data_IF_267853113070
#
_entry.id   IF_267853113070
#
_cell.length_a   1.000
_cell.length_b   1.000
_cell.length_c   1.000
_cell.angle_alpha   90.00
_cell.angle_beta   90.00
_cell.angle_gamma   90.00
#
_symmetry.space_group_name_H-M   'P 1'
#
loop_
_entity.id
_entity.type
_entity.pdbx_description
1 polymer ?
#
# COMPACT_ATOMS: atom_id res chain seq x y z
N UNK A 1 29.30 -26.94 24.63
CA UNK A 1 29.02 -25.13 24.75
C UNK A 1 28.13 -24.90 23.15
N UNK A 2 26.54 -25.02 23.60
CA UNK A 2 26.06 -24.56 22.47
C UNK A 2 25.36 -22.86 22.69
N UNK A 3 25.80 -22.21 21.80
CA UNK A 3 25.50 -20.60 21.44
C UNK A 3 23.49 -20.79 21.61
N UNK A 4 22.71 -20.25 22.31
CA UNK A 4 21.75 -19.58 21.90
C UNK A 4 21.55 -18.76 21.37
N UNK A 5 21.32 -18.71 20.11
CA UNK A 5 20.67 -17.41 19.25
C UNK A 5 19.52 -17.48 19.43
N UNK A 6 18.80 -17.12 20.18
CA UNK A 6 17.49 -16.76 19.99
C UNK A 6 17.24 -15.23 19.98
N UNK A 7 17.04 -14.90 18.46
CA UNK A 7 17.02 -13.37 17.71
C UNK A 7 15.54 -13.70 17.31
N UNK A 8 14.49 -13.44 18.38
CA UNK A 8 13.19 -13.84 17.76
C UNK A 8 13.11 -12.06 17.43
N UNK A 9 13.02 -12.29 16.00
CA UNK A 9 12.21 -11.23 15.26
C UNK A 9 11.11 -10.56 15.82
N UNK A 10 11.41 -9.35 16.17
CA UNK A 10 9.87 -8.67 16.96
C UNK A 10 9.34 -8.10 15.55
N UNK A 11 8.44 -8.60 15.42
CA UNK A 11 7.39 -8.59 14.25
C UNK A 11 6.48 -7.76 14.33
N UNK A 12 6.73 -6.31 13.41
CA UNK A 12 6.16 -4.90 13.84
C UNK A 12 4.90 -5.50 14.89
N UNK A 13 4.06 -4.52 15.19
CA UNK A 13 3.19 -4.29 15.97
C UNK A 13 2.52 -2.99 15.78
N UNK A 14 1.16 -2.48 15.24
CA UNK A 14 0.39 -1.51 15.20
C UNK A 14 0.21 -0.90 15.80
N UNK A 15 0.42 0.22 16.25
CA UNK A 15 0.81 1.69 17.38
C UNK A 15 -0.54 1.13 17.95
N UNK A 16 -0.88 1.20 19.25
CA UNK A 16 -2.04 1.08 20.34
C UNK A 16 -2.94 1.80 19.92
N UNK A 17 -2.74 3.03 19.37
CA UNK A 17 -3.63 4.03 18.68
C UNK A 17 -4.20 3.83 17.77
N UNK A 18 -3.58 3.46 16.85
CA UNK A 18 -4.14 2.69 15.53
C UNK A 18 -4.96 1.87 14.93
N UNK A 19 -4.57 0.90 16.59
CA UNK A 19 -5.85 -0.17 16.87
C UNK A 19 -7.21 0.11 17.01
N UNK A 20 -6.64 1.18 17.69
CA UNK A 20 -8.45 1.97 18.66
C UNK A 20 -8.92 2.25 17.90
N UNK A 21 -7.94 3.67 16.58
CA UNK A 21 -8.74 4.01 15.43
C UNK A 21 -9.68 3.17 14.80
N UNK A 22 -8.95 1.99 14.01
CA UNK A 22 -9.33 1.41 13.41
C UNK A 22 -10.86 0.34 13.79
N UNK A 23 -10.99 0.07 15.22
CA UNK A 23 -11.09 -0.77 15.93
C UNK A 23 -12.53 -0.02 15.80
N UNK A 24 -12.69 1.58 16.28
CA UNK A 24 -13.82 2.53 16.45
C UNK A 24 -15.00 2.81 15.00
N UNK A 25 -13.79 2.96 13.51
CA UNK A 25 -14.55 2.60 12.75
C UNK A 25 -14.76 1.29 11.69
N UNK A 26 -14.28 0.92 12.18
CA UNK A 26 -15.07 -0.92 11.80
C UNK A 26 -16.66 -0.86 11.77
N UNK A 27 -17.12 -0.10 12.78
CA UNK A 27 -18.39 -0.62 12.30
C UNK A 27 -19.34 0.53 11.59
N UNK A 28 -19.00 1.31 11.13
CA UNK A 28 -19.10 2.33 9.96
C UNK A 28 -18.54 2.15 8.26
N UNK A 29 -17.50 1.21 8.43
CA UNK A 29 -17.18 0.87 7.38
C UNK A 29 -16.78 -0.81 7.00
N UNK A 30 -18.31 -1.77 6.85
CA UNK A 30 -18.13 -3.07 7.19
C UNK A 30 -17.97 -3.45 5.87
N UNK A 31 -16.51 -4.45 5.92
CA UNK A 31 -15.95 -4.81 5.06
C UNK A 31 -15.56 -6.40 5.09
N UNK A 32 -16.17 -7.71 3.89
CA UNK A 32 -15.55 -8.64 4.26
C UNK A 32 -13.86 -8.90 3.49
N UNK A 33 -13.46 -10.03 4.47
CA UNK A 33 -11.78 -10.29 3.40
C UNK A 33 -12.42 -11.77 2.93
N UNK A 34 -11.37 -11.76 1.51
CA UNK A 34 -11.90 -13.00 0.78
C UNK A 34 -10.01 -13.39 0.64
N UNK A 35 -10.18 -14.88 1.09
CA UNK A 35 -9.02 -15.57 0.74
C UNK A 35 -7.80 -15.47 1.86
N UNK A 36 -7.72 -14.71 2.31
CA UNK A 36 -6.93 -14.33 3.47
C UNK A 36 -6.16 -15.49 4.39
N UNK A 37 -7.45 -16.57 4.80
CA UNK A 37 -7.41 -17.94 5.35
C UNK A 37 -6.62 -18.74 4.21
N UNK A 38 -6.31 -18.60 3.19
CA UNK A 38 -5.85 -19.25 2.33
C UNK A 38 -4.23 -19.50 1.44
N UNK A 39 -3.89 -18.12 2.27
CA UNK A 39 -3.06 -17.44 2.28
C UNK A 39 -1.80 -18.02 3.17
N UNK A 40 -0.97 -18.92 2.41
CA UNK A 40 0.28 -19.53 3.05
C UNK A 40 1.02 -18.37 3.41
N UNK A 41 1.54 -17.55 4.28
CA UNK A 41 2.45 -17.11 4.23
C UNK A 41 3.87 -18.02 5.42
N UNK A 42 4.69 -17.63 4.44
CA UNK A 42 6.03 -18.11 5.59
C UNK A 42 6.38 -17.11 6.55
N UNK A 43 6.49 -17.21 7.29
CA UNK A 43 7.07 -16.73 8.94
C UNK A 43 8.15 -15.60 8.90
N UNK A 44 8.84 -16.13 7.98
CA UNK A 44 10.49 -15.90 8.02
C UNK A 44 10.48 -14.94 6.35
N UNK A 45 9.57 -15.33 5.59
CA UNK A 45 9.69 -14.29 4.02
C UNK A 45 8.66 -12.89 4.45
N UNK A 46 9.38 -12.21 4.07
CA UNK A 46 8.08 -10.80 4.33
C UNK A 46 7.82 -10.61 2.62
N UNK A 47 5.88 -10.22 3.15
CA UNK A 47 5.28 -9.62 1.52
C UNK A 47 5.38 -8.43 1.20
N UNK A 48 5.28 -8.08 -0.28
CA UNK A 48 4.97 -7.17 -0.80
C UNK A 48 3.18 -6.91 -0.70
N UNK A 49 2.51 -6.57 -0.66
CA UNK A 49 1.03 -6.02 -0.66
C UNK A 49 0.92 -5.41 -1.62
N UNK A 50 0.16 -5.41 -2.81
CA UNK A 50 0.30 -4.48 -4.11
C UNK A 50 -1.43 -4.92 -3.73
N UNK A 51 -1.91 -3.40 -3.69
CA UNK A 51 -3.62 -2.72 -3.61
C UNK A 51 -3.76 -1.87 -4.50
N UNK A 52 -4.97 -2.18 -4.88
CA UNK A 52 -5.82 -1.21 -6.26
C UNK A 52 -5.70 0.39 -5.18
N UNK A 53 -5.82 1.76 -5.61
CA UNK A 53 -5.85 2.73 -4.78
C UNK A 53 -7.42 3.27 -4.82
N UNK A 54 -8.02 2.87 -5.96
CA UNK A 54 -9.61 2.83 -5.99
C UNK A 54 -10.00 4.23 -5.22
N UNK A 55 -9.73 5.35 -6.07
CA UNK A 55 -9.15 7.13 -5.08
C UNK A 55 -8.80 6.59 -4.00
N UNK A 56 -9.61 6.88 -2.83
CA UNK A 56 -9.10 6.93 -1.33
C UNK A 56 -8.90 5.34 -0.61
N UNK A 57 -10.29 4.56 -1.44
CA UNK A 57 -10.80 3.80 -0.77
C UNK A 57 -10.21 2.38 -0.47
N UNK A 58 -8.72 2.09 -1.26
CA UNK A 58 -8.00 1.10 -1.20
C UNK A 58 -7.34 1.63 0.05
N UNK A 59 -6.06 2.41 0.60
CA UNK A 59 -5.33 2.94 1.25
C UNK A 59 -6.74 3.04 3.07
N UNK A 60 -7.43 3.19 2.67
CA UNK A 60 -8.76 3.39 3.87
C UNK A 60 -8.95 1.64 4.38
N UNK A 61 -9.02 1.02 3.73
CA UNK A 61 -9.93 -0.14 3.70
C UNK A 61 -8.86 -1.29 4.18
N UNK A 62 -7.43 -1.18 3.67
CA UNK A 62 -6.16 -1.64 4.06
C UNK A 62 -5.76 -1.70 5.64
N UNK A 63 -6.12 -0.33 5.56
CA UNK A 63 -5.62 0.54 6.90
C UNK A 63 -6.90 -0.19 8.27
N UNK A 64 -8.06 0.17 7.88
CA UNK A 64 -8.85 -1.15 8.82
C UNK A 64 -9.42 -2.24 8.65
N UNK A 65 -8.57 -3.20 7.82
CA UNK A 65 -9.17 -4.24 7.67
C UNK A 65 -7.87 -4.93 7.14
N UNK A 66 -7.20 -4.85 6.49
CA UNK A 66 -5.89 -5.96 6.28
C UNK A 66 -5.40 -6.69 7.72
N UNK A 67 -5.03 -7.68 7.94
CA UNK A 67 -5.28 -8.76 8.90
C UNK A 67 -3.73 -8.90 9.71
N UNK A 68 -2.91 -8.79 8.58
CA UNK A 68 -1.45 -8.80 8.97
C UNK A 68 -0.96 -7.07 8.81
N UNK A 69 0.17 -7.69 9.83
CA UNK A 69 1.10 -5.86 10.30
C UNK A 69 1.61 -5.45 8.69
N UNK A 70 1.85 -4.26 8.49
CA UNK A 70 2.43 -3.64 7.50
C UNK A 70 2.85 -2.70 7.69
N UNK A 71 4.02 -2.04 6.56
CA UNK A 71 4.92 -0.73 6.64
C UNK A 71 4.13 -0.24 5.43
N UNK A 72 2.88 1.26 5.09
CA UNK A 72 2.32 1.42 3.76
C UNK A 72 3.24 2.40 3.23
N UNK A 73 3.51 2.46 1.99
CA UNK A 73 3.91 3.38 1.07
C UNK A 73 3.14 4.42 1.17
N UNK A 74 3.16 5.40 1.51
CA UNK A 74 3.13 7.11 1.34
C UNK A 74 3.92 7.89 0.94
N UNK A 75 3.40 9.17 0.01
CA UNK A 75 3.73 10.04 -0.42
C UNK A 75 4.32 10.62 1.16
N UNK A 76 5.69 11.35 0.33
CA UNK A 76 6.42 12.52 1.40
C UNK A 76 5.93 13.29 2.22
N UNK A 77 5.03 13.79 1.23
CA UNK A 77 3.76 15.07 1.71
C UNK A 77 2.70 14.63 3.03
N UNK A 78 2.62 13.42 2.71
CA UNK A 78 1.34 12.66 3.83
C UNK A 78 1.83 12.66 5.37
N UNK A 79 3.11 12.97 5.37
CA UNK A 79 3.51 12.56 6.74
C UNK A 79 4.43 14.12 7.25
N UNK A 80 3.78 15.24 6.53
CA UNK A 80 4.22 16.88 6.63
C UNK A 80 2.31 17.14 7.26
N UNK A 81 2.39 17.66 7.82
CA UNK A 81 0.78 18.48 8.14
C UNK A 81 0.69 19.56 6.89
N UNK A 82 2.16 20.35 7.54
CA UNK A 82 1.70 21.51 6.28
C UNK A 82 1.08 20.99 4.78
N UNK A 83 2.27 20.12 4.20
CA UNK A 83 1.71 19.77 3.11
C UNK A 83 0.73 19.21 2.78
N UNK A 84 0.22 18.32 3.91
CA UNK A 84 -1.49 17.87 3.32
C UNK A 84 -2.18 18.22 3.83
N UNK A 85 -2.03 19.71 4.37
CA UNK A 85 -3.18 20.85 4.37
C UNK A 85 -3.40 21.18 2.58
N UNK A 86 -1.89 21.78 2.55
CA UNK A 86 -1.96 22.31 1.39
C UNK A 86 -2.97 21.63 -0.33
N UNK A 87 -2.39 20.38 -0.01
CA UNK A 87 -3.04 19.30 -1.42
C UNK A 87 -4.54 19.03 -0.92
N UNK A 88 -5.08 18.88 0.03
CA UNK A 88 -6.71 18.30 0.47
C UNK A 88 -7.25 20.03 -0.18
N UNK A 89 -6.91 21.05 0.37
CA UNK A 89 -7.23 22.40 0.23
C UNK A 89 -7.07 23.14 -1.04
N UNK A 90 -6.30 23.55 -1.70
CA UNK A 90 -5.91 23.65 -3.01
C UNK A 90 -5.65 22.41 -3.80
N UNK A 91 -5.55 21.22 -3.65
CA UNK A 91 -6.06 20.36 -4.97
C UNK A 91 -7.85 19.81 -4.38
N UNK A 92 -8.32 19.08 -3.57
CA UNK A 92 -9.57 18.03 -4.06
C UNK A 92 -10.72 19.31 -3.56
N UNK A 93 -10.59 19.92 -2.59
CA UNK A 93 -11.26 21.00 -2.10
C UNK A 93 -11.66 22.29 -2.99
N UNK A 94 -10.60 22.82 -3.47
CA UNK A 94 -10.48 23.69 -4.39
C UNK A 94 -11.72 23.93 -4.83
N UNK A 95 -12.65 22.97 -5.91
CA UNK A 95 -13.29 23.00 -6.65
C UNK A 95 -14.85 22.89 -6.16
N UNK A 96 -14.52 22.24 -5.08
CA UNK A 96 -16.00 21.09 -4.39
C UNK A 96 -15.54 21.34 -3.05
N UNK A 97 -15.74 22.63 -2.36
CA UNK A 97 -15.82 22.44 -0.41
C UNK A 97 -16.59 22.06 -0.13
N UNK A 98 -16.77 21.32 0.83
CA UNK A 98 -17.79 20.38 2.13
C UNK A 98 -18.36 21.88 2.54
N UNK A 99 -18.24 22.37 2.92
CA UNK A 99 -18.88 23.65 3.94
C UNK A 99 -18.57 25.05 2.80
N UNK A 100 -17.87 25.26 3.75
CA UNK A 100 -17.07 26.89 2.88
C UNK A 100 -15.53 26.66 2.84
N UNK A 101 -14.85 27.03 2.06
CA UNK A 101 -13.79 27.08 2.06
C UNK A 101 -12.42 27.58 2.75
N UNK A 102 -12.62 28.46 4.08
CA UNK A 102 -12.44 28.95 5.67
C UNK A 102 -12.53 27.72 6.32
N UNK A 103 -13.85 27.93 6.54
CA UNK A 103 -13.81 26.06 7.42
C UNK A 103 -13.35 24.74 7.58
N UNK A 104 -13.60 24.33 5.98
CA UNK A 104 -12.81 23.46 5.30
C UNK A 104 -11.02 23.30 5.49
N UNK A 105 -10.64 24.73 5.64
CA UNK A 105 -9.18 25.06 5.79
C UNK A 105 -8.95 24.35 7.27
N UNK A 106 -9.78 24.93 8.05
CA UNK A 106 -9.45 24.95 9.74
C UNK A 106 -9.53 23.30 10.35
N UNK A 107 -10.83 22.81 9.70
CA UNK A 107 -11.19 21.81 9.82
C UNK A 107 -9.84 20.87 9.29
N UNK A 108 -9.40 21.02 8.21
CA UNK A 108 -8.43 19.96 7.63
C UNK A 108 -7.20 20.21 8.43
N UNK A 109 -7.16 21.28 8.96
CA UNK A 109 -5.30 22.11 9.20
C UNK A 109 -5.36 21.65 10.95
N UNK A 110 -6.63 21.17 11.47
CA UNK A 110 -6.74 21.18 13.12
C UNK A 110 -7.48 19.95 13.61
N UNK A 111 -7.67 19.27 12.35
CA UNK A 111 -8.21 17.69 12.73
C UNK A 111 -7.96 16.64 11.51
N UNK A 112 -8.45 16.73 10.25
CA UNK A 112 -7.47 15.80 9.57
C UNK A 112 -6.25 15.47 9.23
N UNK A 113 -5.70 16.66 9.43
CA UNK A 113 -3.98 16.27 8.41
C UNK A 113 -3.17 15.97 10.18
N UNK A 114 -3.52 16.52 11.29
CA UNK A 114 -2.95 15.47 12.26
C UNK A 114 -3.34 14.13 12.58
N UNK A 115 -4.38 14.49 12.68
CA UNK A 115 -4.89 12.53 12.29
C UNK A 115 -4.44 11.97 11.57
N UNK A 116 -4.27 12.33 10.36
CA UNK A 116 -3.62 10.95 9.76
C UNK A 116 -2.02 11.34 9.55
N UNK A 117 -1.69 12.37 9.86
CA UNK A 117 -0.34 12.32 10.01
C UNK A 117 0.10 11.35 11.34
N UNK A 118 -0.55 11.34 12.59
CA UNK A 118 -0.18 10.34 13.30
C UNK A 118 -0.42 8.71 13.11
N UNK A 119 -1.70 9.00 12.76
CA UNK A 119 -2.01 6.99 11.87
C UNK A 119 -0.98 6.75 11.01
N UNK A 120 -0.30 7.56 9.93
CA UNK A 120 0.50 6.83 9.30
C UNK A 120 1.91 7.03 10.17
N UNK A 121 2.42 7.50 11.01
CA UNK A 121 3.30 7.70 11.77
C UNK A 121 3.27 6.26 12.66
N UNK A 122 1.93 6.22 12.94
CA UNK A 122 2.08 5.27 13.93
C UNK A 122 1.99 3.60 13.72
N UNK A 123 2.00 3.63 11.98
CA UNK A 123 1.91 2.65 11.00
C UNK A 123 3.34 2.48 10.90
N UNK A 124 4.31 3.33 10.89
CA UNK A 124 5.95 3.01 10.36
C UNK A 124 5.82 3.44 8.86
N UNK A 125 4.76 4.46 8.12
CA UNK A 125 4.89 4.44 6.91
C UNK A 125 6.38 4.70 6.59
N UNK A 126 6.50 3.88 5.26
CA UNK A 126 7.89 4.52 4.42
C UNK A 126 7.07 5.71 3.40
N UNK A 127 7.91 7.00 3.44
CA UNK A 127 8.01 8.23 2.59
C UNK A 127 8.93 7.96 1.19
N UNK A 128 7.55 7.56 0.21
CA UNK A 128 7.88 7.68 -1.23
C UNK A 128 8.34 9.31 -1.39
N UNK A 129 9.36 9.42 -2.31
CA UNK A 129 9.71 10.76 -3.00
C UNK A 129 9.60 10.55 -4.28
N UNK A 130 8.37 10.63 -4.86
CA UNK A 130 7.94 10.61 -6.42
C UNK A 130 8.81 11.84 -7.17
N UNK A 131 8.79 13.04 -7.10
CA UNK A 131 9.63 13.89 -7.53
C UNK A 131 10.77 14.33 -7.44
N UNK A 132 11.59 13.18 -6.41
CA UNK A 132 13.27 13.59 -6.28
C UNK A 132 13.72 11.65 -6.13
N UNK A 133 14.63 11.71 -7.54
CA UNK A 133 14.75 10.32 -7.92
C UNK A 133 15.94 10.32 -6.60
N UNK A 134 16.62 10.89 -6.29
CA UNK A 134 17.42 10.70 -5.30
C UNK A 134 17.30 10.02 -4.07
N UNK A 135 16.34 10.74 -3.56
CA UNK A 135 15.79 10.54 -2.40
C UNK A 135 14.60 9.22 -2.41
N UNK A 136 13.95 8.98 -3.81
CA UNK A 136 13.59 7.48 -4.40
C UNK A 136 14.35 6.27 -3.59
N UNK A 137 15.56 6.47 -3.64
CA UNK A 137 16.62 5.08 -3.39
C UNK A 137 16.77 5.06 -2.33
N UNK A 138 16.69 6.39 -1.35
CA UNK A 138 16.23 6.26 -0.04
C UNK A 138 14.80 5.30 0.43
N UNK A 139 13.70 5.97 -0.42
CA UNK A 139 12.62 4.82 -0.43
C UNK A 139 12.87 3.28 -0.16
N UNK A 140 13.42 3.00 -1.30
CA UNK A 140 13.81 1.79 -1.52
C UNK A 140 14.74 1.08 -0.51
N UNK A 141 15.77 1.40 -0.31
CA UNK A 141 16.41 0.92 1.14
C UNK A 141 16.04 0.75 2.34
N UNK A 142 15.27 2.08 2.82
CA UNK A 142 14.33 1.87 3.67
C UNK A 142 13.67 0.46 3.54
N UNK A 143 12.62 0.54 2.65
CA UNK A 143 11.96 -0.67 2.38
C UNK A 143 12.53 -2.15 2.55
N UNK A 144 13.27 -2.00 1.87
CA UNK A 144 14.39 -3.76 1.68
C UNK A 144 15.12 -3.96 3.12
N UNK A 145 15.68 -2.81 3.88
CA UNK A 145 15.69 -3.20 5.40
C UNK A 145 14.61 -3.10 6.51
N UNK A 146 13.43 -2.70 6.55
CA UNK A 146 12.16 -3.15 6.69
C UNK A 146 11.73 -4.65 6.84
N UNK A 147 12.06 -4.83 5.61
CA UNK A 147 11.51 -6.24 5.10
C UNK A 147 12.47 -7.37 5.49
N UNK A 148 13.88 -6.92 5.68
CA UNK A 148 14.94 -7.96 6.17
C UNK A 148 15.19 -7.96 7.79
N UNK A 149 13.80 -6.85 8.63
CA UNK A 149 13.43 -6.51 9.74
C UNK A 149 12.25 -7.99 9.91
N UNK A 150 12.18 -8.34 8.79
CA UNK A 150 10.52 -8.93 8.94
C UNK A 150 9.47 -8.48 8.58
N UNK A 151 9.73 -7.07 8.45
CA UNK A 151 8.23 -6.20 8.06
C UNK A 151 8.00 -6.34 6.70
N UNK A 152 6.07 -6.99 6.45
CA UNK A 152 5.63 -6.37 5.45
C UNK A 152 5.67 -5.20 4.88
N UNK A 153 5.42 -5.31 3.58
CA UNK A 153 5.16 -3.77 2.93
C UNK A 153 3.93 -3.90 1.84
N UNK A 154 3.21 -2.60 2.38
CA UNK A 154 1.76 -2.35 1.03
C UNK A 154 2.04 -1.31 0.66
N UNK A 155 1.98 -1.63 -1.12
CA UNK A 155 2.28 -0.58 -1.86
C UNK A 155 1.30 -0.26 -2.44
N UNK A 156 0.30 1.04 -3.39
CA UNK A 156 -0.21 1.48 -3.95
C UNK A 156 0.26 2.02 -5.50
N UNK A 157 0.93 0.79 -6.20
CA UNK A 157 1.40 0.91 -7.82
C UNK A 157 0.94 2.10 -8.88
N UNK A 158 -0.94 2.17 -8.75
CA UNK A 158 -1.30 2.67 -10.25
C UNK A 158 -1.18 3.96 -10.61
N UNK A 159 -0.70 4.07 -12.00
CA UNK A 159 -0.23 5.24 -12.45
C UNK A 159 -1.70 5.71 -12.78
N UNK A 160 -2.36 6.98 -12.13
CA UNK A 160 -3.42 7.71 -12.26
C UNK A 160 -3.60 8.49 -13.75
N UNK A 161 -2.46 8.51 -14.58
CA UNK A 161 -1.80 9.25 -15.75
C UNK A 161 -2.13 8.76 -16.73
N UNK A 162 -2.04 6.49 -16.85
CA UNK A 162 -2.95 6.05 -17.86
C UNK A 162 -4.50 6.07 -17.68
N UNK A 163 -5.11 6.48 -16.75
CA UNK A 163 -6.44 6.22 -16.58
C UNK A 163 -6.83 7.12 -17.38
N UNK A 164 -8.48 7.38 -18.37
CA UNK A 164 -8.92 8.37 -19.60
C UNK A 164 -9.32 9.72 -18.16
N UNK A 165 -9.08 9.92 -17.31
CA UNK A 165 -9.53 10.82 -16.54
C UNK A 165 -8.05 11.91 -15.99
N UNK A 166 -6.98 10.93 -16.11
CA UNK A 166 -5.91 11.63 -15.31
C UNK A 166 -6.00 11.15 -13.73
N UNK A 167 -6.78 10.53 -13.14
CA UNK A 167 -7.45 10.05 -11.95
C UNK A 167 -7.20 8.16 -11.23
N UNK A 168 -7.41 8.38 -10.40
CA UNK A 168 -7.79 6.79 -9.73
C UNK A 168 -9.01 6.09 -10.22
N UNK A 169 -9.09 4.65 -10.87
CA UNK A 169 -10.45 4.28 -11.27
C UNK A 169 -10.83 4.12 -9.75
N UNK A 170 -12.25 4.24 -9.66
CA UNK A 170 -12.80 4.15 -8.60
C UNK A 170 -13.22 2.16 -8.53
N UNK A 171 -13.31 2.14 -10.37
CA UNK A 171 -13.52 0.64 -9.80
C UNK A 171 -12.41 -0.13 -11.19
N UNK A 172 -11.66 -0.62 -11.17
CA UNK A 172 -10.98 -1.67 -11.92
C UNK A 172 -9.85 -1.39 -11.35
N UNK A 173 -8.34 -1.29 -12.01
CA UNK A 173 -7.17 -1.38 -12.07
C UNK A 173 -6.65 -0.98 -12.78
N UNK A 174 -5.73 0.17 -12.71
CA UNK A 174 -4.78 1.29 -13.75
C UNK A 174 -4.04 0.58 -13.94
N UNK A 175 -2.94 0.99 -14.66
CA UNK A 175 -1.24 0.31 -15.27
C UNK A 175 -0.52 0.76 -13.98
N UNK A 176 0.59 0.27 -13.43
CA UNK A 176 1.42 0.04 -12.67
C UNK A 176 2.34 0.70 -12.87
N UNK A 177 3.02 1.71 -12.18
CA UNK A 177 4.44 1.83 -12.17
C UNK A 177 5.43 0.60 -11.82
N UNK A 178 6.45 0.47 -12.66
CA UNK A 178 7.37 -0.80 -12.65
C UNK A 178 8.02 -0.70 -11.23
N UNK A 179 8.33 0.59 -11.27
CA UNK A 179 9.34 0.96 -10.04
C UNK A 179 9.71 0.04 -8.41
N UNK A 180 8.68 -0.06 -8.35
CA UNK A 180 8.66 -0.95 -6.95
C UNK A 180 9.02 -2.09 -6.54
N UNK A 181 8.85 -2.81 -7.86
CA UNK A 181 9.66 -3.97 -8.54
C UNK A 181 10.64 -4.09 -7.94
N UNK A 182 11.73 -2.82 -7.81
CA UNK A 182 13.09 -2.56 -7.31
C UNK A 182 13.51 -3.28 -5.42
N UNK A 183 12.02 -3.41 -4.83
CA UNK A 183 12.27 -3.71 -3.59
C UNK A 183 12.38 -5.54 -3.08
N UNK A 184 11.66 -5.93 -4.32
CA UNK A 184 11.78 -7.44 -4.45
C UNK A 184 13.42 -7.96 -4.38
N UNK A 185 13.83 -7.01 -5.89
CA UNK A 185 15.61 -6.72 -6.18
C UNK A 185 16.24 -6.47 -5.13
N UNK A 186 16.20 -5.84 -4.41
CA UNK A 186 16.90 -5.38 -3.25
C UNK A 186 16.84 -6.08 -1.95
N UNK A 187 16.11 -6.61 -1.81
CA UNK A 187 15.67 -7.41 -1.14
C UNK A 187 16.23 -8.85 -1.02
N UNK A 188 16.42 -9.58 -2.21
CA UNK A 188 17.01 -10.72 -2.59
C UNK A 188 18.65 -10.65 -2.69
N UNK A 189 19.31 -9.35 -3.19
CA UNK A 189 20.48 -9.51 -3.66
C UNK A 189 21.02 -9.12 -1.99
N UNK A 190 20.25 -8.52 -1.04
CA UNK A 190 21.06 -8.83 0.65
C UNK A 190 20.75 -9.86 1.06
N UNK A 191 19.54 -10.32 0.72
CA UNK A 191 19.29 -11.92 1.56
C UNK A 191 19.30 -13.13 1.35
N UNK A 192 19.46 -13.47 -0.07
CA UNK A 192 19.07 -14.50 -1.04
C UNK A 192 17.75 -14.18 -1.09
N UNK A 193 17.16 -14.57 0.04
CA UNK A 193 15.19 -14.74 0.03
C UNK A 193 14.26 -14.09 -1.09
N UNK A 194 13.40 -15.14 -1.82
CA UNK A 194 12.23 -14.93 -2.95
C UNK A 194 11.10 -13.97 -2.20
N UNK A 195 11.06 -12.53 -2.09
CA UNK A 195 9.76 -11.78 -1.43
C UNK A 195 8.39 -12.75 -2.09
N UNK A 196 6.94 -12.61 -1.81
CA UNK A 196 6.03 -12.72 -2.18
C UNK A 196 5.40 -11.63 -2.86
N UNK A 197 4.97 -11.79 -3.99
CA UNK A 197 4.18 -10.33 -4.11
C UNK A 197 2.60 -10.84 -3.77
N UNK A 198 1.68 -10.26 -2.96
CA UNK A 198 0.70 -11.09 -3.06
C UNK A 198 -0.40 -9.56 -3.34
N UNK A 199 -1.06 -9.68 -4.34
CA UNK A 199 -2.08 -8.44 -4.94
C UNK A 199 -3.69 -8.79 -3.69
N UNK A 200 -3.88 -7.53 -3.99
CA UNK A 200 -4.92 -7.73 -3.36
C UNK A 200 -6.27 -6.36 -4.06
N UNK A 201 -6.78 -6.54 -3.77
CA UNK A 201 -8.56 -5.97 -5.02
C UNK A 201 -9.39 -5.64 -3.75
N UNK A 202 -9.68 -4.23 -2.80
CA UNK A 202 -10.41 -3.40 -2.53
C UNK A 202 -11.36 -2.99 -3.68
N UNK A 203 -12.72 -3.72 -3.46
CA UNK A 203 -13.90 -3.62 -4.05
C UNK A 203 -14.79 -2.54 -2.89
N UNK A 204 -15.34 -1.50 -3.54
CA UNK A 204 -15.45 -0.22 -2.99
C UNK A 204 -17.42 -0.87 -3.06
N UNK A 205 -17.84 -1.20 -4.05
CA UNK A 205 -19.40 -1.86 -4.61
C UNK A 205 -19.58 -3.14 -3.78
N UNK A 206 -18.77 -4.46 -3.87
CA UNK A 206 -19.49 -5.18 -2.88
C UNK A 206 -18.74 -4.79 -1.15
N UNK A 207 -18.34 -4.39 -0.99
CA UNK A 207 -17.36 -3.85 0.44
C UNK A 207 -16.55 -5.25 0.54
N UNK A 208 -15.42 -5.40 -0.37
CA UNK A 208 -14.44 -6.39 0.17
C UNK A 208 -13.02 -5.95 -0.08
N UNK A 209 -12.44 -7.03 0.72
CA UNK A 209 -10.83 -7.12 -0.07
C UNK A 209 -10.92 -8.17 0.07
N UNK A 210 -10.09 -8.86 -1.51
CA UNK A 210 -9.72 -10.26 -2.22
C UNK A 210 -8.35 -10.16 -2.02
N UNK A 211 -7.92 -11.04 -1.60
CA UNK A 211 -6.38 -11.44 -1.52
C UNK A 211 -6.34 -12.22 -2.61
N UNK A 212 -5.53 -12.01 -4.20
CA UNK A 212 -5.40 -13.12 -5.45
C UNK A 212 -4.39 -13.25 -4.59
N UNK A 213 -3.80 -14.68 -6.35
CA UNK A 213 -2.86 -15.39 -5.98
C UNK A 213 -2.12 -14.92 -6.10
N UNK A 214 -1.21 -15.38 -5.06
CA UNK A 214 0.42 -14.50 -4.77
C UNK A 214 1.22 -15.21 -6.07
N UNK A 215 2.23 -14.33 -6.22
CA UNK A 215 3.45 -14.03 -7.04
C UNK A 215 5.01 -13.59 -6.70
N UNK A 216 5.96 -15.45 -6.32
CA UNK A 216 7.29 -15.41 -5.75
C UNK A 216 7.85 -14.75 -6.61
N UNK A 217 8.80 -13.44 -6.36
CA UNK A 217 10.09 -12.96 -6.79
C UNK A 217 10.64 -13.93 -7.96
N UNK A 218 10.74 -13.83 -9.27
CA UNK A 218 12.07 -14.41 -9.55
C UNK A 218 13.27 -13.26 -9.99
N UNK A 219 14.41 -14.00 -10.09
CA UNK A 219 15.58 -12.93 -10.21
C UNK A 219 15.08 -12.22 -12.48
N UNK A 220 14.44 -13.38 -12.66
CA UNK A 220 14.12 -12.73 -14.37
C UNK A 220 13.78 -11.20 -14.10
N UNK A 221 12.65 -10.87 -13.40
CA UNK A 221 12.25 -9.66 -13.29
C UNK A 221 12.59 -8.47 -12.60
N UNK A 222 13.73 -8.66 -12.47
CA UNK A 222 15.24 -7.47 -12.50
C UNK A 222 15.42 -7.08 -13.73
N UNK A 223 14.88 -7.89 -14.93
CA UNK A 223 14.94 -7.05 -16.12
C UNK A 223 13.77 -5.53 -16.63
N UNK A 224 14.17 -5.19 -17.38
CA UNK A 224 12.70 -4.17 -17.47
C UNK A 224 11.31 -4.81 -17.74
N UNK A 225 11.91 -5.53 -18.88
CA UNK A 225 10.55 -6.66 -19.21
C UNK A 225 10.04 -7.50 -18.33
N UNK A 226 10.92 -8.15 -17.78
CA UNK A 226 10.41 -8.84 -16.36
C UNK A 226 9.82 -8.28 -15.26
N UNK A 227 10.00 -6.85 -15.23
CA UNK A 227 9.34 -6.03 -14.22
C UNK A 227 7.77 -5.71 -14.72
N UNK A 228 7.61 -5.30 -16.01
CA UNK A 228 6.18 -5.26 -17.04
C UNK A 228 5.73 -6.48 -17.04
N UNK A 229 6.54 -7.92 -17.09
CA UNK A 229 5.48 -8.71 -17.42
C UNK A 229 4.99 -9.38 -15.24
N UNK A 230 5.65 -8.73 -14.87
CA UNK A 230 5.08 -8.98 -13.49
C UNK A 230 4.22 -8.21 -12.99
N UNK A 231 4.41 -7.09 -12.89
CA UNK A 231 2.87 -5.74 -13.23
C UNK A 231 2.11 -6.23 -13.82
N UNK A 232 2.37 -6.77 -14.97
CA UNK A 232 1.17 -7.48 -15.45
C UNK A 232 0.10 -8.76 -15.29
N UNK A 233 1.12 -9.66 -14.74
CA UNK A 233 0.59 -10.65 -13.73
C UNK A 233 -0.13 -10.21 -12.76
N UNK A 234 0.38 -8.98 -12.05
CA UNK A 234 -0.41 -9.02 -10.36
C UNK A 234 -1.65 -8.54 -10.90
N UNK A 235 -1.94 -7.41 -11.91
CA UNK A 235 -2.98 -6.70 -12.10
C UNK A 235 -3.90 -7.58 -12.79
N UNK A 236 -3.70 -8.81 -13.95
CA UNK A 236 -4.28 -9.31 -14.14
C UNK A 236 -5.42 -10.22 -13.24
N UNK A 237 -4.26 -10.59 -12.31
CA UNK A 237 -5.05 -11.23 -11.01
C UNK A 237 -6.39 -10.11 -10.07
N UNK A 238 -5.72 -9.41 -10.33
CA UNK A 238 -6.87 -8.18 -9.60
C UNK A 238 -7.56 -7.33 -10.49
N UNK A 239 -7.74 -8.24 -11.34
CA UNK A 239 -8.67 -7.92 -12.39
C UNK A 239 -9.73 -8.73 -12.69
N UNK A 240 -9.11 -10.33 -12.43
CA UNK A 240 -10.04 -11.08 -12.12
C UNK A 240 -10.86 -11.31 -10.79
N UNK A 241 -10.37 -10.79 -9.65
CA UNK A 241 -11.12 -10.41 -8.39
C UNK A 241 -12.09 -9.31 -8.55
N UNK A 242 -11.68 -8.61 -9.59
CA UNK A 242 -13.06 -7.71 -9.75
C UNK A 242 -14.08 -7.72 -10.54
N UNK A 243 -14.37 -9.42 -11.42
CA UNK A 243 -15.03 -9.70 -12.39
C UNK A 243 -14.86 -9.26 -13.56
N UNK A 244 -13.47 -8.36 -13.64
CA UNK A 244 -13.34 -7.62 -15.23
C UNK A 244 -12.40 -7.96 -16.35
N UNK A 245 -12.56 -10.15 -16.21
CA UNK A 245 -11.72 -10.44 -17.43
C UNK A 245 -12.16 -10.04 -18.82
N UNK A 246 -11.31 -9.75 -19.64
CA UNK A 246 -11.17 -9.76 -20.79
C UNK A 246 -11.08 -10.61 -21.39
N UNK A 247 -12.74 -11.56 -21.79
CA UNK A 247 -12.03 -12.94 -22.04
C UNK A 247 -12.09 -12.25 -23.55
N UNK A 248 -10.62 -12.84 -23.86
CA UNK A 248 -9.96 -12.73 -25.45
C UNK A 248 -10.36 -13.97 -26.35
N UNK A 249 -11.66 -13.15 -26.76
CA UNK A 249 -12.55 -14.45 -27.96
C UNK A 249 -11.49 -14.73 -29.21
#
# INVERSE_FOLDING_TARGET
MAAKGSNGSQKMKRSPAVRTIAALLRPFYRHRIIGADTLELDTDTPCIFVCNHGEIYGPVVTTLYLPFPYRPWVTNEILDRNAIVGRICDGALKYKPFIHPRVDRFLVSHLAAPFMVRVMRGMNAIPVYQDDPRKLISTFRETAEAMKEGDNVLVFPEDSSTSPTGRYLREGVSEFFTGFVMIAQLYHHQTGRLPLFVPLYANKKTRTITFCKPIRYDPEYASAEGKAALCRALREEMLDAAGMHTRNN
#
